data_IF_418706053309
#
_entry.id   IF_418706053309
#
_cell.length_a   1.000
_cell.length_b   1.000
_cell.length_c   1.000
_cell.angle_alpha   90.00
_cell.angle_beta   90.00
_cell.angle_gamma   90.00
#
_symmetry.space_group_name_H-M   'P 1'
#
loop_
_entity.id
_entity.type
_entity.pdbx_description
1 polymer ?
#
# COMPACT_ATOMS: atom_id res chain seq x y z
N UNK A 1 10.50 10.68 -7.44
CA UNK A 1 9.92 10.04 -7.90
C UNK A 1 10.07 8.68 -8.79
N UNK A 2 10.11 7.97 -8.68
CA UNK A 2 10.43 6.74 -9.66
C UNK A 2 9.22 5.89 -9.83
N UNK A 3 9.46 5.75 -11.77
CA UNK A 3 8.71 5.09 -12.12
C UNK A 3 9.34 3.30 -12.30
N UNK A 4 8.33 2.05 -12.33
CA UNK A 4 8.74 1.38 -12.15
C UNK A 4 7.56 0.40 -13.26
N UNK A 5 7.83 -0.57 -14.55
CA UNK A 5 7.00 -1.03 -15.52
C UNK A 5 6.89 -2.37 -15.27
N UNK A 6 5.39 -2.88 -14.70
CA UNK A 6 5.42 -4.33 -14.50
C UNK A 6 4.51 -5.09 -15.10
N UNK A 7 5.40 -5.98 -16.31
CA UNK A 7 4.56 -6.73 -17.36
C UNK A 7 4.16 -8.07 -17.13
N UNK A 8 3.80 -7.95 -16.30
CA UNK A 8 3.33 -9.35 -15.23
C UNK A 8 3.33 -9.60 -14.14
N UNK A 9 2.14 -10.59 -13.93
CA UNK A 9 2.08 -10.83 -12.28
C UNK A 9 3.63 -10.86 -11.50
N UNK A 10 4.25 -11.69 -11.83
CA UNK A 10 5.72 -12.01 -10.90
C UNK A 10 6.66 -10.32 -11.11
N UNK A 11 6.16 -9.81 -12.09
CA UNK A 11 7.03 -8.27 -11.77
C UNK A 11 6.44 -7.56 -10.78
N UNK A 12 5.45 -7.64 -10.59
CA UNK A 12 4.17 -7.10 -9.56
C UNK A 12 4.91 -7.64 -8.06
N UNK A 13 5.10 -9.08 -7.99
CA UNK A 13 5.49 -9.64 -7.16
C UNK A 13 6.86 -9.11 -6.55
N UNK A 14 8.04 -9.29 -7.36
CA UNK A 14 9.37 -8.90 -7.14
C UNK A 14 9.18 -7.44 -6.71
N UNK A 15 8.43 -6.53 -7.29
CA UNK A 15 8.14 -4.72 -6.97
C UNK A 15 7.23 -4.93 -5.06
N UNK A 16 6.71 -6.06 -4.52
CA UNK A 16 5.78 -6.52 -3.67
C UNK A 16 7.68 -6.60 -2.60
N UNK A 17 7.84 -7.57 -3.43
CA UNK A 17 9.12 -8.29 -2.18
C UNK A 17 10.08 -7.39 -1.68
N UNK A 18 10.57 -6.49 -2.96
CA UNK A 18 11.67 -5.34 -2.63
C UNK A 18 10.63 -4.40 -1.75
N UNK A 19 9.91 -3.84 -1.60
CA UNK A 19 9.33 -3.17 -0.26
C UNK A 19 9.40 -3.92 0.61
N UNK A 20 8.10 -5.20 0.92
CA UNK A 20 8.52 -5.57 1.62
C UNK A 20 9.84 -5.94 2.73
N UNK A 21 10.93 -6.07 2.10
CA UNK A 21 12.30 -6.09 3.06
C UNK A 21 12.90 -4.76 3.15
N UNK A 22 12.38 -3.36 3.04
CA UNK A 22 12.29 -2.12 3.62
C UNK A 22 11.33 -1.03 4.76
N UNK A 23 10.24 -2.65 4.77
CA UNK A 23 9.49 -1.58 5.84
C UNK A 23 10.00 -1.63 7.30
N UNK A 24 9.55 -0.66 7.98
CA UNK A 24 9.31 -0.42 9.30
C UNK A 24 8.44 -0.03 9.95
N UNK A 25 8.78 -0.05 11.48
CA UNK A 25 7.70 0.30 11.88
C UNK A 25 7.12 1.26 12.42
N UNK A 26 5.59 1.36 11.66
CA UNK A 26 4.93 2.27 11.30
C UNK A 26 4.46 2.78 10.02
N UNK A 27 5.19 1.59 9.13
CA UNK A 27 5.10 2.41 7.68
C UNK A 27 4.00 2.35 6.95
N UNK A 28 3.38 3.20 6.22
CA UNK A 28 2.54 3.64 5.81
C UNK A 28 2.72 3.49 4.30
N UNK A 29 2.05 3.05 3.56
CA UNK A 29 1.84 2.76 1.97
C UNK A 29 0.17 3.58 1.78
N UNK A 30 0.64 4.28 0.55
CA UNK A 30 -0.96 5.11 0.12
C UNK A 30 -1.37 4.99 -1.06
N UNK A 31 -2.06 3.11 -1.64
CA UNK A 31 -1.61 2.84 -2.79
C UNK A 31 -3.32 3.41 -3.90
N UNK A 32 -3.02 4.46 -4.94
CA UNK A 32 -3.73 4.86 -5.54
C UNK A 32 -3.63 4.45 -6.82
N UNK A 33 -4.68 4.46 -7.71
CA UNK A 33 -5.67 3.56 -9.35
C UNK A 33 -6.98 3.57 -9.12
N UNK A 34 -7.20 3.50 -10.68
CA UNK A 34 -8.69 3.22 -10.92
C UNK A 34 -9.15 1.83 -10.13
N UNK A 35 -10.64 1.47 -10.08
CA UNK A 35 -10.66 0.36 -10.06
C UNK A 35 -10.47 -0.75 -10.76
N UNK A 36 -9.57 -1.68 -10.71
CA UNK A 36 -9.41 -2.74 -11.26
C UNK A 36 -7.67 -2.65 -11.54
N UNK A 37 -7.01 -1.49 -11.25
CA UNK A 37 -5.71 -1.83 -11.07
C UNK A 37 -4.76 -2.55 -10.53
N UNK A 38 -5.31 -2.89 -9.91
CA UNK A 38 -4.26 -3.88 -9.01
C UNK A 38 -3.77 -3.25 -7.64
N UNK A 39 -4.54 -2.45 -7.39
CA UNK A 39 -4.03 -2.51 -5.61
C UNK A 39 -4.42 -3.16 -4.48
N UNK A 40 -5.41 -4.01 -4.94
CA UNK A 40 -5.77 -4.82 -4.01
C UNK A 40 -4.57 -6.41 -4.15
N UNK A 41 -4.71 -6.50 -5.46
CA UNK A 41 -3.55 -7.87 -5.88
C UNK A 41 -1.93 -7.38 -5.27
N UNK A 42 -2.05 -5.99 -5.64
CA UNK A 42 -0.54 -5.93 -4.53
C UNK A 42 -0.43 -5.83 -3.33
N UNK A 43 -1.57 -5.29 -2.57
CA UNK A 43 -1.72 -5.83 -0.96
C UNK A 43 -1.64 -6.76 -0.58
N UNK A 44 -2.23 -8.18 -1.30
CA UNK A 44 -2.20 -9.47 -1.02
C UNK A 44 -0.66 -10.04 -1.37
N UNK A 45 0.09 -9.27 -2.46
CA UNK A 45 1.04 -9.93 -2.55
C UNK A 45 2.34 -9.29 -1.52
N UNK A 46 2.27 -8.08 -0.95
CA UNK A 46 2.91 -7.55 0.05
C UNK A 46 2.66 -8.18 1.13
N UNK A 47 1.16 -8.15 1.65
CA UNK A 47 1.04 -8.81 2.79
C UNK A 47 1.58 -10.65 3.12
N UNK A 48 2.07 -10.98 1.81
CA UNK A 48 2.54 -12.75 1.54
C UNK A 48 3.53 -12.40 2.19
N UNK A 49 4.40 -11.83 1.89
CA UNK A 49 5.98 -11.19 2.06
C UNK A 49 6.34 -10.76 3.07
N UNK A 50 5.11 -10.60 3.94
CA UNK A 50 5.17 -10.15 5.69
C UNK A 50 4.51 -11.22 6.54
N UNK A 51 4.77 -12.29 5.53
CA UNK A 51 4.17 -13.53 6.83
C UNK A 51 2.88 -13.74 7.07
N UNK A 52 1.89 -13.04 6.29
CA UNK A 52 0.41 -13.43 6.37
C UNK A 52 -0.23 -14.56 5.45
N UNK A 53 -0.72 -15.42 6.43
CA UNK A 53 -0.86 -16.74 5.68
C UNK A 53 -2.73 -16.76 5.53
N UNK A 54 -3.12 -15.48 5.94
CA UNK A 54 -4.72 -16.05 5.57
C UNK A 54 -4.83 -15.09 3.93
N UNK A 55 -5.64 -15.29 3.51
CA UNK A 55 -6.24 -14.95 2.10
C UNK A 55 -6.54 -13.21 2.12
N UNK A 56 -5.68 -12.41 1.17
CA UNK A 56 -6.28 -11.32 1.54
C UNK A 56 -7.15 -10.80 0.38
N UNK A 57 -8.17 -10.26 1.28
CA UNK A 57 -8.98 -9.94 0.14
C UNK A 57 -9.75 -8.30 0.44
N UNK A 58 -10.28 -7.79 -0.78
CA UNK A 58 -10.43 -6.15 -0.58
C UNK A 58 -11.52 -5.98 0.46
N UNK A 59 -10.71 -4.97 1.31
CA UNK A 59 -12.07 -4.94 2.65
C UNK A 59 -12.92 -3.37 2.38
N UNK A 60 -13.31 -3.37 0.82
CA UNK A 60 -14.14 -1.92 0.85
C UNK A 60 -15.66 -2.12 1.16
N UNK A 61 -16.35 -3.44 1.83
CA UNK A 61 -17.40 -3.66 2.80
C UNK A 61 -17.02 -3.58 4.36
N UNK A 62 -16.01 -4.29 4.51
CA UNK A 62 -15.59 -3.76 6.07
C UNK A 62 -14.54 -2.56 6.37
N UNK A 63 -14.49 -1.54 5.31
CA UNK A 63 -13.34 -0.69 5.11
C UNK A 63 -11.44 -1.25 5.88
N UNK A 64 -11.76 -1.40 6.96
CA UNK A 64 -10.68 -2.07 7.73
C UNK A 64 -10.77 -4.12 7.38
N UNK A 65 -9.31 -4.38 7.55
CA UNK A 65 -9.07 -5.48 7.55
C UNK A 65 -7.52 -5.84 8.29
N UNK A 66 -7.69 -6.54 9.30
CA UNK A 66 -6.60 -6.63 10.15
C UNK A 66 -5.42 -7.96 10.07
N UNK A 67 -4.39 -8.20 9.59
CA UNK A 67 -4.08 -9.20 9.45
C UNK A 67 -2.88 -9.58 10.18
N UNK A 68 -2.33 -11.01 10.74
CA UNK A 68 -1.49 -11.08 11.49
C UNK A 68 0.16 -11.59 10.53
N UNK A 69 0.78 -10.77 10.65
CA UNK A 69 2.26 -10.97 10.20
C UNK A 69 3.57 -11.41 10.79
N UNK A 70 4.36 -11.86 10.15
CA UNK A 70 5.17 -12.31 11.37
C UNK A 70 6.25 -11.47 12.36
N UNK A 71 6.63 -10.22 11.47
CA UNK A 71 7.14 -9.51 12.52
C UNK A 71 6.03 -8.12 12.83
N UNK A 72 5.33 -7.76 11.61
CA UNK A 72 4.76 -6.89 11.70
C UNK A 72 2.93 -7.28 11.02
N UNK A 73 1.97 -6.86 11.83
CA UNK A 73 0.81 -7.15 11.25
C UNK A 73 0.50 -6.19 10.31
N UNK A 74 -0.63 -6.55 9.49
CA UNK A 74 -1.13 -6.03 8.02
C UNK A 74 -1.92 -5.76 8.12
N UNK A 75 -2.41 -4.15 8.19
CA UNK A 75 -3.63 -3.74 8.18
C UNK A 75 -3.74 -2.75 6.87
N UNK A 76 -5.31 -3.37 5.99
CA UNK A 76 -5.56 -3.07 4.85
C UNK A 76 -7.05 -2.14 5.13
N UNK A 77 -7.13 -0.95 4.68
CA UNK A 77 -8.00 0.12 4.62
C UNK A 77 -8.46 0.47 3.47
N UNK A 78 -9.59 0.14 3.04
CA UNK A 78 -10.14 0.94 1.81
C UNK A 78 -11.33 2.00 1.93
N UNK A 79 -10.82 3.15 1.73
CA UNK A 79 -11.58 4.26 2.08
C UNK A 79 -12.71 4.74 0.90
N UNK A 80 -13.34 3.73 0.21
CA UNK A 80 -13.79 4.50 -1.38
C UNK A 80 -15.54 4.77 -1.09
N UNK A 81 -15.44 4.06 0.41
CA UNK A 81 -16.90 4.18 0.87
C UNK A 81 -17.35 5.27 1.58
N UNK A 82 -15.99 5.91 2.34
CA UNK A 82 -15.75 7.17 2.91
C UNK A 82 -15.67 8.56 2.50
N UNK A 83 -15.95 8.46 0.97
CA UNK A 83 -16.04 10.07 0.38
C UNK A 83 -17.17 10.59 1.11
N UNK A 84 -16.92 11.90 1.58
CA UNK A 84 -17.45 13.35 2.25
C UNK A 84 -17.83 12.53 3.87
N UNK A 85 -17.50 11.50 4.44
CA UNK A 85 -17.42 10.87 5.71
C UNK A 85 -16.60 11.45 6.36
N UNK A 86 -17.01 12.43 7.49
CA UNK A 86 -16.09 12.78 8.67
C UNK A 86 -16.25 12.20 10.21
N UNK A 87 -16.80 10.93 9.59
CA UNK A 87 -17.07 9.80 11.22
C UNK A 87 -15.96 9.46 11.76
N UNK A 88 -15.60 9.33 12.93
CA UNK A 88 -14.79 8.75 13.78
C UNK A 88 -14.90 7.24 13.57
N UNK A 89 -14.06 6.54 12.75
CA UNK A 89 -14.15 4.85 13.12
C UNK A 89 -12.82 4.64 13.54
N UNK A 90 -12.16 5.19 14.37
CA UNK A 90 -10.75 4.85 14.70
C UNK A 90 -9.75 4.40 13.96
N UNK A 91 -9.79 4.84 12.49
CA UNK A 91 -8.67 4.41 12.01
C UNK A 91 -7.24 4.84 12.39
N UNK A 92 -7.27 5.96 12.73
CA UNK A 92 -6.19 6.46 13.20
C UNK A 92 -5.10 5.91 14.02
N UNK A 93 -5.75 5.09 14.89
CA UNK A 93 -4.90 3.79 15.93
C UNK A 93 -4.12 2.99 14.93
N UNK A 94 -4.51 2.65 13.72
CA UNK A 94 -4.38 1.79 12.51
C UNK A 94 -3.23 2.19 11.96
N UNK A 95 -3.53 3.76 11.36
CA UNK A 95 -2.76 4.70 10.63
C UNK A 95 -1.17 4.97 11.15
N UNK A 96 -1.59 5.35 12.24
CA UNK A 96 0.05 5.85 13.33
C UNK A 96 0.22 4.79 14.55
N UNK A 97 0.06 3.65 13.60
CA UNK A 97 0.69 2.71 14.94
C UNK A 97 1.25 1.85 14.50
N UNK A 98 1.73 0.96 14.95
CA UNK A 98 3.53 0.41 14.65
C UNK A 98 3.89 -0.75 14.07
N UNK A 99 2.82 -1.23 13.14
CA UNK A 99 2.52 -1.78 11.98
C UNK A 99 2.13 -1.60 10.63
N UNK A 100 2.55 -2.57 9.67
CA UNK A 100 2.08 -2.00 8.05
C UNK A 100 0.79 -1.58 7.95
N UNK A 101 0.76 -0.06 7.74
CA UNK A 101 -0.73 0.02 6.54
C UNK A 101 -0.68 0.34 5.68
N UNK A 102 -2.16 -0.36 4.99
CA UNK A 102 -2.09 -0.30 3.33
C UNK A 102 -3.11 0.52 2.77
N UNK A 103 -3.71 1.75 2.54
CA UNK A 103 -4.61 2.27 2.47
C UNK A 103 -4.55 2.53 0.77
N UNK A 104 -6.22 2.49 0.31
CA UNK A 104 -7.06 2.40 -1.17
C UNK A 104 -7.87 3.55 -0.85
N UNK A 105 -7.88 4.47 -2.10
CA UNK A 105 -8.25 5.28 -1.64
C UNK A 105 -8.60 6.74 -0.55
N UNK A 106 -7.13 6.97 -0.64
CA UNK A 106 -6.51 7.68 0.72
C UNK A 106 -7.04 9.18 1.22
N UNK A 107 -7.60 9.88 -0.24
CA UNK A 107 -7.84 10.86 -0.93
C UNK A 107 -9.04 11.32 0.33
N UNK A 108 -9.69 10.18 0.09
CA UNK A 108 -11.14 9.74 1.08
C UNK A 108 -10.79 10.37 2.67
N UNK A 109 -9.99 10.35 3.05
CA UNK A 109 -9.33 10.09 4.73
C UNK A 109 -7.94 11.15 4.73
N UNK A 110 -7.36 12.21 3.97
CA UNK A 110 -6.52 12.70 3.91
C UNK A 110 -6.19 13.45 4.76
N UNK A 111 -7.38 13.96 5.31
CA UNK A 111 -7.65 14.24 6.92
C UNK A 111 -6.82 13.67 8.09
N UNK A 112 -6.89 12.34 7.75
CA UNK A 112 -6.69 11.35 8.99
C UNK A 112 -4.84 11.02 8.72
N UNK A 113 -4.19 11.29 7.27
CA UNK A 113 -2.93 11.43 7.22
C UNK A 113 -1.56 11.67 7.97
N UNK A 114 -1.09 11.15 8.32
CA UNK A 114 0.38 11.85 8.86
C UNK A 114 1.08 12.26 7.45
N UNK A 115 2.55 13.37 7.78
CA UNK A 115 3.22 14.40 6.55
C UNK A 115 3.98 12.85 6.17
N UNK A 116 4.33 11.39 6.47
CA UNK A 116 5.12 10.84 6.22
C UNK A 116 4.44 9.55 5.76
N UNK A 117 5.00 8.94 4.50
CA UNK A 117 4.27 7.86 4.06
C UNK A 117 5.07 7.62 2.78
N UNK A 118 4.53 5.86 1.87
CA UNK A 118 5.20 5.97 0.70
C UNK A 118 3.88 5.94 -0.16
N UNK A 119 4.14 6.70 -1.43
CA UNK A 119 2.88 6.78 -2.16
C UNK A 119 2.83 5.84 -3.61
N UNK A 120 1.72 5.07 -4.13
CA UNK A 120 2.18 4.74 -5.09
C UNK A 120 0.56 5.14 -6.02
N UNK A 121 1.19 5.28 -6.92
CA UNK A 121 0.10 5.47 -8.06
C UNK A 121 -0.08 4.31 -8.45
N UNK A 122 -0.96 3.48 -9.33
CA UNK A 122 -1.09 2.03 -10.36
C UNK A 122 -1.37 2.83 -11.36
N UNK A 123 -0.84 2.54 -12.75
CA UNK A 123 -2.13 2.83 -14.12
C UNK A 123 -1.69 1.82 -14.91
N UNK A 124 -3.04 1.06 -15.45
CA UNK A 124 -3.36 0.20 -16.34
C UNK A 124 -2.80 0.77 -17.77
N UNK A 125 -1.82 -0.25 -18.41
CA UNK A 125 -1.31 0.40 -19.97
C UNK A 125 -2.20 -0.10 -20.67
N UNK A 126 -2.37 0.08 -22.08
CA UNK A 126 -2.77 -0.06 -23.49
C UNK A 126 -2.75 -1.64 -23.22
N UNK A 127 -1.25 -2.25 -23.43
CA UNK A 127 -1.20 -3.30 -23.66
C UNK A 127 -1.22 -4.56 -22.11
N UNK A 128 -1.72 -3.47 -21.12
CA UNK A 128 -2.05 -4.53 -19.45
C UNK A 128 -1.25 -4.57 -19.08
N UNK A 129 0.04 -4.19 -19.41
CA UNK A 129 0.76 -3.88 -17.47
C UNK A 129 0.73 -3.10 -17.48
N UNK A 130 1.30 -2.66 -16.10
CA UNK A 130 1.08 -1.65 -15.13
C UNK A 130 1.94 -0.95 -15.01
N UNK A 131 1.94 0.65 -14.68
CA UNK A 131 2.97 1.24 -14.17
C UNK A 131 3.02 2.03 -12.69
N UNK A 132 3.79 1.64 -11.95
CA UNK A 132 3.62 2.22 -11.02
C UNK A 132 4.64 3.49 -10.46
N UNK A 133 3.67 4.17 -10.19
CA UNK A 133 4.55 5.55 -9.79
C UNK A 133 4.91 5.45 -8.04
N UNK A 134 6.14 5.51 -7.94
CA UNK A 134 6.37 6.01 -6.59
C UNK A 134 7.56 6.59 -6.54
N UNK A 135 6.87 7.12 -4.71
CA UNK A 135 7.21 8.45 -4.45
C UNK A 135 7.39 8.36 -2.55
N UNK A 136 8.76 8.33 -2.33
CA UNK A 136 8.44 8.75 -0.67
C UNK A 136 8.88 10.08 -0.36
N UNK A 137 7.53 10.04 0.60
CA UNK A 137 7.46 11.41 1.47
C UNK A 137 8.13 11.10 2.65
N UNK A 138 9.14 11.88 3.00
CA UNK A 138 9.87 11.88 4.33
C UNK A 138 11.36 10.76 4.07
N UNK A 139 12.16 11.49 4.86
CA UNK A 139 13.71 10.80 4.86
C UNK A 139 13.42 9.48 4.99
N UNK A 140 12.77 8.58 5.80
CA UNK A 140 12.99 7.34 5.85
C UNK A 140 12.25 6.74 4.45
N UNK A 141 11.08 7.45 3.88
CA UNK A 141 10.31 6.52 3.09
C UNK A 141 11.10 6.89 1.42
N UNK A 142 12.17 8.05 1.54
CA UNK A 142 13.07 8.37 0.37
C UNK A 142 14.14 7.35 0.51
N UNK A 143 14.69 6.63 1.26
CA UNK A 143 15.57 6.05 1.53
C UNK A 143 15.02 4.52 0.95
N UNK A 144 13.97 4.22 1.35
CA UNK A 144 12.87 2.77 0.55
C UNK A 144 12.78 2.98 -1.03
N UNK A 145 12.49 4.43 -1.31
CA UNK A 145 12.65 5.03 -2.80
C UNK A 145 13.89 4.62 -3.52
N UNK A 146 15.15 4.56 -3.02
CA UNK A 146 15.92 4.59 -3.86
C UNK A 146 16.97 2.85 -3.93
N UNK A 147 16.28 2.43 -2.68
CA UNK A 147 16.14 0.66 -2.28
C UNK A 147 15.65 0.03 -3.52
N UNK A 148 14.45 0.37 -3.91
CA UNK A 148 13.70 0.15 -5.12
C UNK A 148 14.35 0.07 -6.78
N UNK A 149 15.01 1.31 -6.51
CA UNK A 149 15.39 2.14 -7.81
C UNK A 149 17.01 1.31 -8.28
N UNK A 150 17.43 1.12 -6.63
CA UNK A 150 18.66 0.00 -6.62
C UNK A 150 18.62 -1.44 -6.92
N UNK A 151 17.51 -2.04 -6.18
CA UNK A 151 17.19 -3.54 -6.58
C UNK A 151 16.73 -3.05 -7.87
N UNK A 152 15.61 -2.66 -8.21
CA UNK A 152 14.76 -2.87 -9.69
C UNK A 152 15.96 -2.75 -10.78
#
# INVERSE_FOLDING_TARGET
MITIRSNSVEDTDKLAKIISSSVFEGFLILANGDLGAGKTRFAKSLASYLGVSSNVTSPTFNILKCYEGDKYDFYHIDAYRLEGVKQDLGLEEYIEGNDVCFIEWSEFIDYLLPDTYLKMNILVNDDESRTFNIEGVGENYKEVEKEIERIW
#
